data_IF_081365728630
#
_entry.id   IF_081365728630
#
_cell.length_a   1.000
_cell.length_b   1.000
_cell.length_c   1.000
_cell.angle_alpha   90.00
_cell.angle_beta   90.00
_cell.angle_gamma   90.00
#
_symmetry.space_group_name_H-M   'P 1'
#
loop_
_entity.id
_entity.type
_entity.pdbx_description
1 polymer ?
#
# COMPACT_ATOMS: atom_id res chain seq x y z
N UNK A 1 -57.05 14.26 -8.61
CA UNK A 1 -55.85 14.41 -7.80
C UNK A 1 -54.47 14.19 -8.60
N UNK A 2 -54.56 15.12 -9.83
CA UNK A 2 -53.76 15.31 -11.08
C UNK A 2 -52.43 16.50 -11.14
N UNK A 3 -53.54 17.95 -10.15
CA UNK A 3 -52.87 18.90 -10.49
C UNK A 3 -52.01 19.33 -9.55
N UNK A 4 -51.94 18.34 -8.25
CA UNK A 4 -50.75 18.95 -7.15
C UNK A 4 -49.50 18.44 -7.84
N UNK A 5 -49.00 17.74 -8.95
CA UNK A 5 -48.08 17.17 -9.29
C UNK A 5 -47.17 18.30 -10.51
N UNK A 6 -47.99 19.32 -10.80
CA UNK A 6 -47.56 19.78 -11.73
C UNK A 6 -47.08 21.18 -11.07
N UNK A 7 -47.28 21.44 -9.62
CA UNK A 7 -46.24 22.65 -9.49
C UNK A 7 -45.12 22.19 -8.52
N UNK A 8 -44.82 20.95 -8.54
CA UNK A 8 -43.95 19.79 -8.19
C UNK A 8 -43.03 20.21 -9.26
N UNK A 9 -43.42 20.09 -10.28
CA UNK A 9 -42.32 19.90 -11.63
C UNK A 9 -41.59 21.24 -11.38
N UNK A 10 -42.43 22.29 -11.23
CA UNK A 10 -42.07 24.02 -11.38
C UNK A 10 -40.83 23.77 -10.46
N UNK A 11 -40.34 23.43 -9.56
CA UNK A 11 -39.53 23.35 -8.53
C UNK A 11 -38.39 21.96 -9.41
N UNK A 12 -38.03 21.29 -9.88
CA UNK A 12 -36.91 20.99 -10.10
C UNK A 12 -36.32 21.66 -11.60
N UNK A 13 -35.17 22.60 -11.06
CA UNK A 13 -34.37 23.00 -12.46
C UNK A 13 -33.89 21.37 -12.90
N UNK A 14 -33.99 21.42 -13.69
CA UNK A 14 -33.00 20.43 -14.94
C UNK A 14 -31.64 21.29 -14.89
N UNK A 15 -30.72 21.16 -14.39
CA UNK A 15 -29.55 21.88 -14.51
C UNK A 15 -28.86 20.85 -16.00
N UNK A 16 -28.91 22.00 -17.03
CA UNK A 16 -28.11 21.53 -18.05
C UNK A 16 -26.74 21.35 -18.11
N UNK A 17 -25.75 20.52 -18.17
CA UNK A 17 -24.21 20.27 -18.24
C UNK A 17 -23.80 21.64 -19.00
N UNK A 18 -23.02 22.72 -17.78
CA UNK A 18 -22.44 23.45 -18.46
C UNK A 18 -21.11 23.02 -19.02
N UNK A 19 -21.37 23.27 -20.55
CA UNK A 19 -20.30 22.57 -21.18
C UNK A 19 -19.16 23.62 -21.21
N UNK A 20 -18.91 25.24 -21.11
CA UNK A 20 -18.14 26.03 -20.87
C UNK A 20 -16.83 25.45 -19.64
N UNK A 21 -17.25 25.45 -18.30
CA UNK A 21 -16.92 25.63 -17.57
C UNK A 21 -16.18 23.95 -17.50
N UNK A 22 -17.15 22.72 -18.20
CA UNK A 22 -16.26 21.16 -18.30
C UNK A 22 -15.26 21.33 -18.91
N UNK A 23 -14.91 22.07 -20.11
CA UNK A 23 -14.10 22.19 -21.04
C UNK A 23 -12.86 23.05 -20.13
N UNK A 24 -13.20 24.04 -19.76
CA UNK A 24 -12.57 25.06 -19.20
C UNK A 24 -11.31 24.01 -18.02
N UNK A 25 -12.22 23.39 -17.11
CA UNK A 25 -11.39 22.33 -15.97
C UNK A 25 -10.40 21.28 -16.73
N UNK A 26 -11.35 20.76 -18.09
CA UNK A 26 -10.71 19.17 -18.39
C UNK A 26 -9.36 19.66 -19.49
N UNK A 27 -9.19 21.09 -19.95
CA UNK A 27 -8.48 21.56 -21.32
C UNK A 27 -7.19 21.36 -20.73
N UNK A 28 -6.59 21.49 -19.42
CA UNK A 28 -5.35 21.51 -19.17
C UNK A 28 -4.83 19.75 -18.99
N UNK A 29 -5.68 19.00 -18.57
CA UNK A 29 -5.52 17.67 -17.97
C UNK A 29 -5.50 16.26 -19.25
N UNK A 30 -6.75 16.96 -19.92
CA UNK A 30 -7.17 15.74 -21.28
C UNK A 30 -6.97 16.35 -22.53
N UNK A 31 -7.04 15.42 -23.77
CA UNK A 31 -7.83 15.66 -24.80
C UNK A 31 -8.62 14.29 -25.06
N UNK A 32 -9.42 15.00 -25.49
CA UNK A 32 -10.52 13.75 -26.35
C UNK A 32 -10.29 13.36 -27.59
N UNK A 33 -9.39 12.05 -28.17
CA UNK A 33 -9.14 11.42 -29.02
C UNK A 33 -11.02 10.81 -29.85
N UNK A 34 -11.50 12.16 -30.93
CA UNK A 34 -12.20 11.77 -32.22
C UNK A 34 -12.68 10.51 -32.43
N UNK A 35 -11.80 9.81 -32.95
CA UNK A 35 -11.37 8.70 -33.76
C UNK A 35 -11.26 7.27 -33.01
N UNK A 36 -10.99 7.31 -31.82
CA UNK A 36 -10.66 6.47 -31.06
C UNK A 36 -11.55 6.39 -29.97
N UNK A 37 -12.47 7.54 -29.82
CA UNK A 37 -13.30 7.93 -28.38
C UNK A 37 -12.88 7.43 -27.12
N UNK A 38 -11.14 7.73 -27.86
CA UNK A 38 -10.59 7.78 -26.21
C UNK A 38 -10.00 9.02 -25.28
N UNK A 39 -10.05 8.79 -23.98
CA UNK A 39 -8.95 10.36 -23.45
C UNK A 39 -7.69 10.12 -23.58
N UNK A 40 -7.23 11.12 -24.28
CA UNK A 40 -5.60 11.18 -24.10
C UNK A 40 -4.91 12.08 -22.92
N UNK A 41 -4.53 11.60 -21.34
CA UNK A 41 -4.12 12.56 -20.77
C UNK A 41 -2.75 13.20 -20.92
N UNK A 42 -2.65 14.28 -20.53
CA UNK A 42 -1.59 15.19 -20.71
C UNK A 42 -0.99 15.35 -19.72
N UNK A 43 0.65 15.82 -20.19
CA UNK A 43 1.50 15.69 -18.86
C UNK A 43 1.13 16.44 -17.65
N UNK A 44 0.09 17.34 -17.72
CA UNK A 44 -0.05 18.12 -16.26
C UNK A 44 -0.84 16.98 -15.13
N UNK A 45 -1.96 16.25 -15.99
CA UNK A 45 -2.34 14.95 -15.19
C UNK A 45 -1.24 14.72 -14.39
N UNK A 46 -0.02 14.15 -14.67
CA UNK A 46 0.87 13.62 -13.75
C UNK A 46 0.85 14.52 -12.26
N UNK A 47 0.81 15.71 -12.51
CA UNK A 47 1.13 16.66 -11.52
C UNK A 47 0.16 16.65 -10.45
N UNK A 48 -1.21 16.57 -10.84
CA UNK A 48 -2.23 16.81 -9.95
C UNK A 48 -2.59 15.58 -8.65
N UNK A 49 -3.10 16.10 -7.67
CA UNK A 49 -3.52 14.81 -6.73
C UNK A 49 -4.27 13.86 -7.04
N UNK A 50 -4.03 12.60 -6.87
CA UNK A 50 -5.02 11.26 -7.24
C UNK A 50 -6.34 11.30 -7.11
N UNK A 51 -6.87 12.12 -5.85
CA UNK A 51 -8.27 12.57 -5.61
C UNK A 51 -8.76 13.34 -6.97
N UNK A 52 -7.87 14.58 -7.26
CA UNK A 52 -8.24 15.66 -8.52
C UNK A 52 -7.95 14.42 -9.95
N UNK A 53 -7.31 13.98 -9.95
CA UNK A 53 -7.16 13.20 -11.17
C UNK A 53 -8.28 12.07 -11.47
N UNK A 54 -9.00 11.33 -10.51
CA UNK A 54 -9.72 10.73 -10.34
C UNK A 54 -10.97 11.49 -10.81
N UNK A 55 -11.10 13.19 -10.52
CA UNK A 55 -12.53 13.75 -10.85
C UNK A 55 -12.15 13.99 -12.38
N UNK A 56 -11.13 14.48 -12.44
CA UNK A 56 -10.81 14.95 -14.12
C UNK A 56 -11.13 13.45 -14.86
N UNK A 57 -10.86 12.30 -14.64
CA UNK A 57 -10.96 11.22 -15.47
C UNK A 57 -12.50 11.32 -15.51
N UNK A 58 -13.57 11.21 -13.95
CA UNK A 58 -14.89 11.51 -14.26
C UNK A 58 -15.41 12.36 -14.90
N UNK A 59 -14.79 13.38 -14.95
CA UNK A 59 -15.22 14.60 -16.07
C UNK A 59 -15.14 14.30 -17.92
N UNK A 60 -14.09 13.66 -17.51
CA UNK A 60 -13.86 13.41 -19.16
C UNK A 60 -14.68 12.75 -19.56
N UNK A 61 -15.41 11.14 -18.61
CA UNK A 61 -16.11 10.65 -19.21
C UNK A 61 -17.41 10.76 -19.20
N UNK A 62 -17.93 12.48 -18.69
CA UNK A 62 -19.26 12.65 -18.55
C UNK A 62 -18.99 14.03 -20.26
N UNK A 63 -17.97 14.81 -20.06
CA UNK A 63 -17.42 14.66 -21.44
C UNK A 63 -18.04 13.90 -22.72
N UNK A 64 -17.38 12.86 -22.74
CA UNK A 64 -17.29 12.04 -23.75
C UNK A 64 -19.61 11.22 -23.92
N UNK A 65 -20.04 11.39 -22.60
CA UNK A 65 -21.42 11.56 -22.76
C UNK A 65 -22.43 12.49 -23.35
N UNK A 66 -21.61 13.83 -22.96
CA UNK A 66 -22.46 15.01 -23.71
C UNK A 66 -22.22 14.84 -24.94
N UNK A 67 -20.99 14.71 -25.86
CA UNK A 67 -20.61 14.40 -27.31
C UNK A 67 -21.03 13.13 -27.69
N UNK A 68 -22.15 12.61 -27.06
CA UNK A 68 -22.80 10.81 -27.73
C UNK A 68 -21.49 10.33 -28.47
N UNK A 69 -20.37 10.27 -27.77
CA UNK A 69 -19.71 9.29 -27.98
C UNK A 69 -19.95 8.39 -27.45
N UNK A 70 -20.08 8.09 -26.09
CA UNK A 70 -20.36 6.96 -24.84
C UNK A 70 -22.01 7.22 -24.09
N UNK A 71 -22.64 6.39 -24.37
CA UNK A 71 -24.00 6.00 -23.93
C UNK A 71 -24.64 6.08 -22.25
N UNK A 72 -23.71 5.84 -21.56
CA UNK A 72 -23.60 6.30 -19.89
C UNK A 72 -22.45 6.81 -19.43
N UNK A 73 -22.55 7.82 -18.25
CA UNK A 73 -21.29 8.46 -17.58
C UNK A 73 -21.06 7.77 -16.42
N UNK A 74 -21.95 6.75 -15.71
CA UNK A 74 -20.79 6.08 -15.18
C UNK A 74 -19.87 4.88 -15.59
N UNK A 75 -19.00 5.24 -14.84
CA UNK A 75 -17.72 4.46 -14.57
C UNK A 75 -16.86 3.45 -13.40
N UNK A 76 -17.06 2.35 -13.73
CA UNK A 76 -15.95 1.74 -12.37
C UNK A 76 -14.81 1.79 -12.13
N UNK A 77 -14.06 1.24 -10.64
CA UNK A 77 -12.86 1.89 -10.36
C UNK A 77 -11.85 1.08 -11.24
N UNK A 78 -12.43 -0.24 -12.05
CA UNK A 78 -11.56 -1.05 -12.99
C UNK A 78 -11.20 -0.07 -14.35
N UNK A 79 -12.17 0.68 -14.77
CA UNK A 79 -12.03 1.60 -16.11
C UNK A 79 -11.66 2.42 -15.55
N UNK A 80 -11.47 3.56 -14.55
CA UNK A 80 -10.57 4.90 -14.13
C UNK A 80 -9.23 4.71 -13.79
N UNK A 81 -8.81 3.05 -13.15
CA UNK A 81 -7.73 2.36 -13.63
C UNK A 81 -6.74 2.21 -14.80
N UNK A 82 -7.41 1.61 -15.67
CA UNK A 82 -7.21 1.16 -17.36
C UNK A 82 -6.96 3.14 -18.23
N UNK A 83 -7.93 4.36 -17.44
CA UNK A 83 -7.77 5.42 -18.34
C UNK A 83 -6.10 6.06 -17.49
N UNK A 84 -6.24 5.98 -15.79
CA UNK A 84 -5.36 7.19 -15.65
C UNK A 84 -4.05 6.59 -14.82
N UNK A 85 -4.09 4.71 -14.89
CA UNK A 85 -2.66 4.04 -14.27
C UNK A 85 -2.91 4.52 -13.39
N UNK A 86 -3.07 5.06 -12.25
CA UNK A 86 -3.21 4.93 -10.91
C UNK A 86 -3.77 3.96 -10.20
N UNK A 87 -3.38 3.92 -9.14
CA UNK A 87 -3.48 2.10 -8.56
C UNK A 87 -4.86 2.31 -8.20
N UNK A 88 -5.11 1.02 -8.37
CA UNK A 88 -7.07 0.42 -8.44
C UNK A 88 -6.88 0.58 -6.96
N UNK A 89 -6.45 0.73 -5.94
CA UNK A 89 -6.52 0.35 -4.12
C UNK A 89 -6.67 2.20 -3.76
N UNK A 90 -5.71 2.69 -4.54
CA UNK A 90 -6.03 4.31 -4.74
C UNK A 90 -7.28 4.94 -5.02
N UNK A 91 -7.36 4.41 -6.47
CA UNK A 91 -9.18 5.16 -6.58
C UNK A 91 -9.85 4.96 -5.79
N UNK A 92 -10.22 3.13 -5.14
CA UNK A 92 -10.93 2.71 -4.57
C UNK A 92 -11.46 3.84 -3.45
N UNK A 93 -10.03 4.14 -2.86
CA UNK A 93 -10.22 4.63 -1.43
C UNK A 93 -10.29 6.37 -2.25
N UNK A 94 -10.01 7.31 -2.85
CA UNK A 94 -10.34 8.16 -3.66
C UNK A 94 -11.91 8.69 -4.07
N UNK A 95 -12.60 7.66 -4.84
CA UNK A 95 -13.81 7.44 -5.22
C UNK A 95 -14.77 7.32 -4.02
N UNK A 96 -14.09 6.57 -2.69
CA UNK A 96 -15.34 6.67 -1.44
C UNK A 96 -15.14 7.83 -0.62
N UNK A 97 -14.05 8.10 -0.52
CA UNK A 97 -14.29 9.98 0.21
C UNK A 97 -14.73 10.94 -1.03
N UNK A 98 -14.56 11.04 -2.03
CA UNK A 98 -15.47 12.07 -2.93
C UNK A 98 -16.82 11.66 -2.80
N UNK A 99 -17.48 10.19 -2.81
CA UNK A 99 -19.09 10.27 -1.92
C UNK A 99 -19.47 10.45 -0.81
N UNK A 100 -18.12 10.34 0.19
CA UNK A 100 -18.37 11.39 1.54
C UNK A 100 -18.54 12.71 1.44
N UNK A 101 -18.09 13.62 0.36
CA UNK A 101 -17.69 14.70 0.25
C UNK A 101 -18.93 15.24 -0.97
N UNK A 102 -19.80 14.16 -1.33
CA UNK A 102 -20.96 14.67 -2.08
C UNK A 102 -20.62 15.27 -3.51
N UNK A 103 -19.00 14.48 -3.71
CA UNK A 103 -18.66 15.14 -5.45
C UNK A 103 -19.21 14.34 -6.05
N UNK A 104 -19.01 13.15 -5.72
CA UNK A 104 -19.83 11.80 -6.64
C UNK A 104 -21.00 11.06 -6.35
N UNK A 105 -21.70 10.57 -7.15
CA UNK A 105 -22.70 9.36 -6.44
C UNK A 105 -22.30 8.55 -7.40
N UNK A 106 -22.75 7.05 -6.44
CA UNK A 106 -22.63 5.89 -7.00
C UNK A 106 -24.09 5.28 -7.34
N UNK A 107 -23.72 4.70 -8.56
CA UNK A 107 -25.07 3.49 -9.08
C UNK A 107 -24.18 2.49 -9.09
N UNK A 108 -24.70 1.14 -8.38
CA UNK A 108 -24.19 -0.25 -8.83
C UNK A 108 -22.47 -0.39 -8.62
N UNK A 109 -22.02 0.22 -7.76
CA UNK A 109 -20.43 0.39 -7.78
C UNK A 109 -19.63 0.78 -8.85
N UNK A 110 -20.76 1.83 -9.53
CA UNK A 110 -19.98 2.89 -10.49
C UNK A 110 -20.24 3.96 -10.30
N UNK A 111 -19.67 4.91 -10.99
CA UNK A 111 -19.41 6.96 -10.36
C UNK A 111 -19.77 7.15 -11.53
N UNK A 112 -20.07 8.34 -10.95
CA UNK A 112 -20.59 9.75 -11.80
C UNK A 112 -20.50 10.69 -10.69
N UNK A 113 -20.16 12.33 -11.21
CA UNK A 113 -20.30 13.51 -11.08
C UNK A 113 -21.45 14.46 -11.31
N UNK A 114 -22.21 14.46 -10.26
CA UNK A 114 -23.56 15.53 -10.57
C UNK A 114 -23.50 16.62 -11.17
N UNK A 115 -24.66 16.99 -12.35
CA UNK A 115 -24.25 18.15 -12.66
C UNK A 115 -24.35 19.15 -11.96
N UNK A 116 -24.70 19.69 -10.84
CA UNK A 116 -24.68 21.11 -10.32
C UNK A 116 -23.56 21.26 -8.83
N UNK A 117 -22.15 20.22 -9.00
CA UNK A 117 -20.82 20.04 -8.45
C UNK A 117 -19.92 20.89 -9.41
N UNK A 118 -20.15 20.91 -10.55
CA UNK A 118 -19.26 21.58 -11.77
C UNK A 118 -19.01 23.29 -10.90
N UNK A 119 -20.02 23.53 -10.68
CA UNK A 119 -19.77 24.69 -10.18
C UNK A 119 -18.34 24.78 -8.98
N UNK A 120 -18.60 24.22 -8.29
CA UNK A 120 -17.65 24.07 -7.41
C UNK A 120 -16.23 23.83 -7.78
N UNK A 121 -16.55 22.42 -8.53
CA UNK A 121 -15.02 22.25 -9.33
C UNK A 121 -14.34 22.95 -9.83
N UNK A 122 -15.05 23.64 -10.57
CA UNK A 122 -14.58 24.96 -11.57
C UNK A 122 -13.84 25.85 -10.61
N UNK A 123 -14.05 26.35 -9.33
CA UNK A 123 -13.44 27.49 -7.95
C UNK A 123 -12.15 26.33 -7.37
N UNK A 124 -12.61 24.55 -7.31
CA UNK A 124 -11.27 23.78 -6.44
C UNK A 124 -9.63 24.10 -7.81
N UNK A 125 -10.59 23.45 -9.12
CA UNK A 125 -9.42 23.63 -10.40
C UNK A 125 -9.14 24.94 -10.79
N UNK A 126 -9.39 26.05 -10.84
CA UNK A 126 -8.88 27.32 -10.58
C UNK A 126 -7.70 27.56 -9.91
N UNK A 127 -8.30 27.26 -8.69
CA UNK A 127 -6.89 27.43 -7.61
C UNK A 127 -5.89 26.01 -7.20
N UNK A 128 -6.37 25.12 -8.00
CA UNK A 128 -5.46 24.18 -8.05
C UNK A 128 -3.95 24.23 -8.31
N UNK A 129 -2.96 24.03 -7.68
CA UNK A 129 -1.60 24.05 -7.53
C UNK A 129 -1.18 22.86 -7.99
N UNK A 130 -0.34 22.74 -9.03
CA UNK A 130 0.45 21.28 -9.66
C UNK A 130 1.14 21.15 -8.50
N UNK A 131 1.72 20.11 -8.40
CA UNK A 131 2.82 19.74 -7.80
C UNK A 131 4.42 19.71 -8.06
N UNK A 132 5.59 20.69 -7.52
CA UNK A 132 6.68 20.65 -8.43
C UNK A 132 7.05 19.56 -8.51
N UNK A 133 7.78 19.10 -9.53
CA UNK A 133 8.32 18.02 -9.66
C UNK A 133 8.91 17.67 -8.54
N UNK A 134 9.78 18.88 -7.74
CA UNK A 134 11.36 18.75 -6.48
C UNK A 134 10.45 17.94 -5.79
N UNK A 135 8.69 17.79 -5.23
CA UNK A 135 8.40 17.31 -4.31
C UNK A 135 7.45 16.18 -4.50
N UNK A 136 7.42 15.40 -5.47
CA UNK A 136 7.57 14.41 -5.86
C UNK A 136 8.62 13.64 -5.64
N UNK A 137 9.85 13.97 -5.99
CA UNK A 137 11.34 13.55 -5.65
C UNK A 137 11.00 13.03 -3.87
N UNK A 138 11.16 14.87 -3.50
CA UNK A 138 11.21 14.87 -1.73
C UNK A 138 9.80 13.61 -1.14
N UNK A 139 9.23 13.04 -1.46
CA UNK A 139 7.67 12.52 -0.94
C UNK A 139 8.13 10.11 -1.23
N UNK A 140 9.19 10.63 -2.28
CA UNK A 140 9.11 8.92 -2.00
C UNK A 140 10.71 9.03 -1.67
N UNK A 141 11.47 9.72 -0.96
CA UNK A 141 12.71 10.09 0.17
C UNK A 141 12.23 9.79 1.17
N UNK A 142 10.81 10.01 1.78
CA UNK A 142 10.44 9.94 3.36
C UNK A 142 10.10 8.56 3.67
N UNK A 143 9.82 7.52 3.03
CA UNK A 143 9.69 6.18 4.26
C UNK A 143 11.19 5.45 4.07
N UNK A 144 12.04 5.98 4.75
CA UNK A 144 12.60 5.18 5.59
C UNK A 144 12.13 5.29 7.03
N UNK A 145 12.02 3.72 7.38
CA UNK A 145 11.41 3.69 8.51
C UNK A 145 13.23 4.23 9.56
N UNK A 146 12.11 4.21 10.92
CA UNK A 146 13.33 4.60 11.77
C UNK A 146 14.20 3.61 11.32
N UNK A 147 15.74 4.47 11.60
CA UNK A 147 16.92 4.02 11.53
C UNK A 147 17.03 3.09 12.49
N UNK A 148 17.20 1.49 12.47
CA UNK A 148 17.31 0.86 13.52
C UNK A 148 18.45 0.43 13.50
N UNK A 149 19.28 0.40 15.05
CA UNK A 149 20.74 0.57 14.82
C UNK A 149 21.02 -1.28 14.71
N UNK A 150 21.97 -1.46 13.79
CA UNK A 150 22.03 -2.88 13.58
C UNK A 150 23.61 -3.59 14.09
N UNK A 151 24.42 -2.18 15.08
CA UNK A 151 25.53 -2.16 15.05
C UNK A 151 26.01 -3.66 16.05
N UNK A 152 25.07 -3.78 17.01
CA UNK A 152 25.39 -5.06 17.90
C UNK A 152 25.51 -6.49 16.78
N UNK A 153 24.59 -6.90 15.73
CA UNK A 153 24.38 -8.18 14.91
C UNK A 153 25.82 -7.68 13.68
N UNK A 154 26.37 -6.52 14.11
CA UNK A 154 27.63 -6.72 12.70
C UNK A 154 28.55 -7.50 12.78
N UNK A 155 28.74 -8.14 13.85
CA UNK A 155 29.86 -9.71 13.78
C UNK A 155 29.30 -10.64 13.05
N UNK A 156 27.59 -10.67 13.60
CA UNK A 156 27.26 -12.09 12.57
C UNK A 156 27.01 -11.81 11.31
N UNK A 157 27.04 -10.60 11.06
CA UNK A 157 26.65 -10.09 8.91
C UNK A 157 28.22 -9.97 8.61
N UNK A 158 28.80 -10.05 8.99
CA UNK A 158 30.37 -10.02 8.37
C UNK A 158 30.82 -11.25 8.47
N UNK A 159 29.96 -12.61 8.87
CA UNK A 159 30.65 -13.92 8.92
C UNK A 159 30.04 -14.38 7.39
N UNK A 160 30.44 -15.63 6.74
CA UNK A 160 30.19 -16.14 5.64
C UNK A 160 28.45 -16.43 6.09
N UNK A 161 27.64 -16.75 5.28
CA UNK A 161 26.18 -17.05 5.59
C UNK A 161 26.61 -18.64 5.96
N UNK A 162 27.18 -19.77 5.48
CA UNK A 162 27.55 -21.12 5.43
C UNK A 162 28.47 -21.49 6.82
N UNK A 163 29.48 -20.32 7.05
CA UNK A 163 29.59 -20.16 8.51
C UNK A 163 28.83 -19.97 10.00
N UNK A 164 28.33 -18.87 9.42
CA UNK A 164 27.34 -18.90 10.16
C UNK A 164 25.56 -19.72 10.48
N UNK A 165 25.51 -20.09 9.41
CA UNK A 165 23.86 -20.95 9.50
C UNK A 165 24.68 -23.27 9.70
N UNK A 166 25.32 -23.26 8.92
CA UNK A 166 26.31 -24.44 9.09
C UNK A 166 25.54 -25.38 8.19
N UNK A 167 24.92 -26.65 9.13
CA UNK A 167 23.66 -27.32 8.47
C UNK A 167 22.48 -26.97 8.53
N UNK A 168 22.06 -26.13 9.18
CA UNK A 168 21.13 -25.47 9.20
C UNK A 168 20.87 -24.68 8.12
N UNK A 169 21.51 -24.33 7.52
CA UNK A 169 21.33 -23.50 6.13
C UNK A 169 20.12 -23.38 5.08
N UNK A 170 20.12 -24.94 4.94
CA UNK A 170 19.23 -25.37 3.92
C UNK A 170 18.04 -25.14 4.45
N UNK A 171 17.52 -25.96 5.90
CA UNK A 171 16.39 -25.49 6.34
C UNK A 171 15.90 -24.21 6.83
N UNK A 172 17.24 -23.06 7.17
CA UNK A 172 16.74 -21.80 6.93
C UNK A 172 16.15 -21.28 5.50
N UNK A 173 16.99 -21.77 4.30
CA UNK A 173 16.87 -20.82 3.16
C UNK A 173 15.68 -21.95 2.16
N UNK A 174 15.50 -23.47 2.66
CA UNK A 174 14.85 -24.08 1.28
C UNK A 174 13.42 -24.14 1.99
N UNK A 175 13.36 -24.10 3.32
CA UNK A 175 11.83 -24.40 4.26
C UNK A 175 10.88 -22.93 3.70
N UNK A 176 9.51 -23.23 2.94
CA UNK A 176 8.91 -21.69 3.77
C UNK A 176 7.97 -21.66 4.84
N UNK A 177 8.12 -20.35 5.06
CA UNK A 177 7.51 -20.12 6.26
C UNK A 177 8.26 -20.34 7.54
N UNK A 178 7.60 -21.56 8.44
CA UNK A 178 8.10 -22.10 9.82
C UNK A 178 8.96 -20.55 10.60
N UNK A 179 8.47 -19.84 10.58
CA UNK A 179 8.86 -18.20 10.88
C UNK A 179 9.38 -18.44 12.29
N UNK A 180 8.47 -18.96 13.31
CA UNK A 180 9.49 -19.41 14.72
C UNK A 180 10.09 -20.06 14.61
N UNK A 181 10.08 -21.73 14.23
CA UNK A 181 11.35 -22.44 13.95
C UNK A 181 12.69 -21.57 13.90
N UNK A 182 12.76 -20.68 12.68
CA UNK A 182 13.78 -19.97 11.64
C UNK A 182 14.04 -19.12 12.72
N UNK A 183 13.13 -18.34 13.87
CA UNK A 183 13.52 -17.36 14.56
C UNK A 183 14.98 -17.83 15.61
N UNK A 184 14.09 -19.04 16.17
CA UNK A 184 14.98 -19.67 17.27
C UNK A 184 16.48 -20.48 17.17
N UNK A 185 16.32 -20.79 15.86
CA UNK A 185 17.61 -21.05 15.17
C UNK A 185 18.51 -19.89 14.74
N UNK A 186 17.72 -18.73 14.25
CA UNK A 186 18.77 -17.69 13.94
C UNK A 186 19.16 -16.82 15.82
N UNK A 187 18.40 -17.17 16.52
CA UNK A 187 19.02 -16.75 17.88
C UNK A 187 19.29 -17.62 18.77
N UNK A 188 19.65 -19.10 18.54
CA UNK A 188 20.96 -19.79 18.99
C UNK A 188 21.94 -20.13 18.24
N UNK A 189 21.86 -19.27 16.71
CA UNK A 189 23.53 -19.19 16.18
C UNK A 189 24.25 -17.90 16.74
N UNK A 190 23.18 -17.05 17.18
CA UNK A 190 23.85 -15.46 17.19
C UNK A 190 24.75 -15.52 18.70
N UNK A 191 23.72 -16.76 19.48
CA UNK A 191 24.73 -17.03 20.76
C UNK A 191 26.14 -17.42 20.75
N UNK A 192 25.69 -18.42 19.44
CA UNK A 192 26.95 -19.80 19.71
C UNK A 192 27.97 -18.80 19.24
N UNK A 193 27.51 -18.57 17.99
CA UNK A 193 28.67 -17.85 17.12
C UNK A 193 28.66 -16.53 17.12
N UNK A 194 27.68 -15.60 17.17
CA UNK A 194 27.99 -14.08 17.84
C UNK A 194 28.25 -13.83 18.76
N UNK A 195 28.32 -14.77 19.92
CA UNK A 195 28.34 -14.25 21.31
C UNK A 195 27.27 -13.81 21.86
N UNK A 196 25.91 -13.06 21.18
CA UNK A 196 25.01 -11.82 21.34
C UNK A 196 23.78 -12.78 22.11
N UNK A 197 23.82 -12.57 23.42
CA UNK A 197 22.49 -13.00 24.18
C UNK A 197 21.37 -12.24 23.79
N UNK A 198 20.93 -12.92 22.87
CA UNK A 198 19.19 -12.65 22.08
C UNK A 198 19.29 -11.80 21.54
N UNK A 199 17.97 -11.60 20.72
CA UNK A 199 17.78 -10.75 19.33
C UNK A 199 16.56 -10.23 19.45
N UNK A 200 16.28 -9.02 18.62
CA UNK A 200 15.18 -8.20 18.43
C UNK A 200 14.60 -8.82 17.13
N UNK A 201 13.25 -9.06 17.09
CA UNK A 201 12.73 -8.97 15.75
C UNK A 201 13.14 -8.35 14.12
N UNK A 202 13.99 -6.91 14.88
CA UNK A 202 14.34 -6.16 13.54
C UNK A 202 15.81 -7.11 13.08
N UNK A 203 16.27 -7.30 14.24
CA UNK A 203 17.75 -8.00 13.77
C UNK A 203 17.34 -9.28 13.05
N UNK A 204 16.61 -9.87 13.69
CA UNK A 204 16.46 -11.49 13.20
C UNK A 204 15.94 -11.66 11.99
N UNK A 205 14.90 -10.28 11.23
CA UNK A 205 14.61 -10.10 10.67
C UNK A 205 15.69 -9.87 9.32
N UNK A 206 16.70 -8.81 9.62
CA UNK A 206 17.75 -8.64 9.26
C UNK A 206 18.97 -9.55 8.57
N UNK A 207 19.00 -10.51 9.99
CA UNK A 207 20.08 -11.63 9.71
C UNK A 207 19.21 -12.71 8.16
N UNK A 208 18.24 -12.72 8.00
CA UNK A 208 17.50 -13.92 7.70
C UNK A 208 17.37 -13.22 6.46
N UNK A 209 17.04 -12.00 5.79
CA UNK A 209 16.52 -11.46 4.79
C UNK A 209 18.16 -11.26 3.75
N UNK A 210 19.30 -10.70 5.10
CA UNK A 210 20.16 -10.03 3.84
C UNK A 210 21.34 -10.63 4.33
N UNK A 211 21.19 -11.37 5.32
CA UNK A 211 22.53 -12.49 5.28
C UNK A 211 22.34 -13.91 4.91
N UNK A 212 21.38 -14.42 5.01
CA UNK A 212 20.52 -15.19 4.61
C UNK A 212 20.17 -15.76 3.59
N UNK A 213 19.50 -14.43 2.78
CA UNK A 213 19.13 -14.60 1.81
C UNK A 213 17.76 -15.25 1.60
N UNK A 214 16.82 -15.45 2.90
CA UNK A 214 15.54 -16.19 2.61
C UNK A 214 14.99 -15.56 2.03
N UNK A 215 13.91 -16.02 1.21
CA UNK A 215 12.82 -15.52 0.93
C UNK A 215 11.54 -15.24 1.14
N UNK A 216 10.56 -13.87 1.04
CA UNK A 216 9.68 -13.81 1.42
C UNK A 216 9.72 -13.59 3.19
N UNK A 217 10.92 -13.63 3.95
CA UNK A 217 10.79 -13.17 5.25
C UNK A 217 10.22 -11.47 5.34
N UNK A 218 8.99 -11.39 6.20
CA UNK A 218 8.84 -9.86 6.26
C UNK A 218 8.95 -9.70 7.92
N UNK A 219 9.38 -8.53 8.38
CA UNK A 219 9.39 -8.13 9.89
C UNK A 219 8.24 -8.32 10.35
N UNK A 220 6.75 -7.97 9.83
CA UNK A 220 5.58 -8.83 10.34
C UNK A 220 5.23 -10.04 10.60
N UNK A 221 5.89 -11.29 9.78
CA UNK A 221 5.84 -12.55 10.11
C UNK A 221 6.40 -13.05 11.39
N UNK A 222 7.89 -12.17 11.55
CA UNK A 222 8.80 -12.96 12.66
C UNK A 222 8.16 -11.99 13.84
N UNK A 223 7.36 -10.62 14.04
CA UNK A 223 6.85 -10.60 15.49
C UNK A 223 6.19 -11.04 15.60
N UNK A 224 4.73 -11.50 14.76
CA UNK A 224 3.45 -12.35 14.68
C UNK A 224 3.97 -13.79 15.20
N UNK A 225 5.12 -14.36 14.86
CA UNK A 225 5.49 -15.94 15.35
C UNK A 225 6.25 -15.84 16.62
N UNK A 226 7.15 -14.84 17.35
CA UNK A 226 7.58 -14.50 18.49
C UNK A 226 6.72 -13.70 19.26
N UNK A 227 5.98 -13.57 18.90
CA UNK A 227 4.27 -13.07 20.12
C UNK A 227 3.15 -13.99 20.00
N UNK A 228 3.30 -15.33 19.25
CA UNK A 228 2.62 -16.12 19.62
C UNK A 228 2.59 -16.61 21.18
N UNK A 229 1.08 -17.41 21.33
CA UNK A 229 1.27 -18.00 22.58
C UNK A 229 2.15 -19.57 23.11
N UNK A 230 2.43 -20.09 21.42
CA UNK A 230 3.40 -21.24 21.29
C UNK A 230 4.89 -20.87 21.69
N UNK A 231 5.51 -19.16 21.16
CA UNK A 231 6.78 -19.31 21.47
C UNK A 231 7.20 -18.86 22.66
N UNK A 232 6.01 -18.21 23.94
CA UNK A 232 6.14 -18.62 25.16
C UNK A 232 6.91 -19.22 25.80
N UNK A 233 6.74 -20.58 25.47
CA UNK A 233 7.43 -21.98 26.10
C UNK A 233 9.18 -21.44 25.54
N UNK A 234 9.32 -20.78 24.23
CA UNK A 234 10.49 -21.45 24.09
C UNK A 234 11.47 -20.14 24.25
N UNK A 235 11.10 -19.30 24.62
CA UNK A 235 11.33 -17.45 24.33
C UNK A 235 11.00 -16.66 25.29
N UNK A 236 12.12 -16.13 26.20
CA UNK A 236 11.84 -14.76 27.19
C UNK A 236 11.82 -13.70 26.42
N UNK A 237 10.72 -12.85 26.51
CA UNK A 237 10.94 -11.44 26.09
C UNK A 237 11.48 -10.65 27.45
N UNK A 238 12.95 -10.12 26.60
CA UNK A 238 13.32 -8.82 27.72
C UNK A 238 12.89 -7.53 27.28
N UNK A 239 12.29 -6.56 27.92
CA UNK A 239 12.38 -4.75 27.34
C UNK A 239 13.39 -4.07 26.91
N UNK A 240 13.92 -3.31 25.77
CA UNK A 240 14.89 -3.60 26.06
C UNK A 240 14.68 -1.39 26.60
N UNK A 241 15.37 -0.45 26.29
CA UNK A 241 15.51 0.46 26.87
C UNK A 241 14.44 0.97 26.11
N UNK A 242 13.83 0.89 25.02
CA UNK A 242 12.62 1.42 24.13
C UNK A 242 11.80 0.35 24.12
N UNK A 243 10.50 1.53 25.11
CA UNK A 243 9.29 0.98 25.76
C UNK A 243 8.91 0.01 24.63
N UNK A 244 9.02 -0.02 23.44
CA UNK A 244 8.12 -0.80 21.98
C UNK A 244 8.99 -1.65 21.32
N UNK A 245 10.55 -2.10 22.22
CA UNK A 245 11.26 -3.30 21.42
C UNK A 245 11.69 -4.04 22.36
N UNK A 246 11.03 -5.26 22.08
CA UNK A 246 11.68 -6.37 22.98
C UNK A 246 12.54 -7.61 22.56
N UNK A 247 13.77 -7.82 23.38
CA UNK A 247 14.75 -8.59 23.12
C UNK A 247 14.16 -9.83 23.22
N UNK A 248 14.74 -11.35 22.45
CA UNK A 248 13.83 -12.61 22.69
C UNK A 248 15.08 -13.70 22.85
N UNK A 249 15.18 -13.71 24.04
CA UNK A 249 16.24 -14.99 24.24
C UNK A 249 16.03 -16.07 24.49
N UNK A 250 16.47 -17.65 23.84
CA UNK A 250 15.77 -18.54 24.15
C UNK A 250 15.68 -19.38 25.76
N UNK A 251 14.62 -19.91 25.97
CA UNK A 251 14.66 -20.80 27.10
C UNK A 251 15.42 -22.12 27.10
N UNK A 252 15.77 -23.28 27.85
CA UNK A 252 16.19 -24.42 28.37
C UNK A 252 15.51 -25.40 27.20
N UNK A 253 13.71 -24.90 27.33
CA UNK A 253 13.21 -25.64 26.03
C UNK A 253 13.34 -25.19 24.96
N UNK A 254 13.37 -24.42 24.53
CA UNK A 254 13.86 -23.97 23.17
C UNK A 254 14.98 -24.13 22.45
N UNK A 255 16.12 -23.89 23.48
CA UNK A 255 17.46 -24.73 23.55
C UNK A 255 17.23 -26.17 22.87
N UNK A 256 16.39 -26.91 24.20
CA UNK A 256 16.12 -28.30 23.15
C UNK A 256 15.31 -28.77 22.27
N UNK A 257 14.47 -27.97 21.56
CA UNK A 257 13.99 -27.85 20.71
C UNK A 257 14.34 -27.57 19.51
N UNK A 258 15.54 -26.30 19.13
CA UNK A 258 15.91 -25.91 18.14
C UNK A 258 17.43 -27.29 17.96
N UNK A 259 17.83 -28.12 18.83
CA UNK A 259 18.40 -29.59 18.92
C UNK A 259 18.05 -30.49 18.44
N UNK A 260 16.48 -30.66 18.46
CA UNK A 260 15.71 -31.34 17.76
C UNK A 260 15.54 -31.59 16.80
N UNK A 261 15.73 -30.27 15.98
CA UNK A 261 15.90 -29.82 14.71
C UNK A 261 16.70 -29.99 13.85
N UNK A 262 18.40 -30.19 14.58
CA UNK A 262 19.23 -30.66 14.00
C UNK A 262 18.83 -31.65 13.94
N UNK A 263 18.96 -32.97 14.67
CA UNK A 263 19.06 -34.29 14.67
C UNK A 263 18.34 -34.82 13.21
N UNK A 264 17.02 -34.42 13.35
CA UNK A 264 16.19 -34.66 12.07
C UNK A 264 16.75 -34.38 11.05
N UNK A 265 17.68 -33.22 10.75
CA UNK A 265 18.37 -32.89 9.53
C UNK A 265 19.63 -33.98 9.21
N UNK A 266 20.16 -34.52 10.02
CA UNK A 266 21.01 -35.31 9.58
C UNK A 266 20.23 -36.82 9.34
N UNK A 267 19.25 -37.32 9.66
CA UNK A 267 18.45 -38.53 9.16
C UNK A 267 18.17 -38.39 8.05
N UNK A 268 17.83 -37.25 6.95
CA UNK A 268 17.63 -37.09 5.38
C UNK A 268 18.37 -37.13 4.71
#
# INVERSE_FOLDING_TARGET
MEEKNKDLEKLFVKREVNRKTLIEILTPYLRIDRENKQICLLPDFSKIECKDGVIIVLLGIKMLKVEKMREDELIGPSEVFDISKINLSTIKNALRELEKERITTSEKGKYMIPNFVLEVLEDRFKNLKLKDTKDFERTRRKRKGPHVDFSRVKVILELKPDEFAGELYDFLVKKKGEYLKKSLIVIKLAKERGGIDGLTAAEITKILQEHLRVPKVHHPNITTALGSRSASEYIFKQPTKSKKVYLYKLTKSGEDFVNNINLRAEEK
#
